data_IF_384914627233
#
_entry.id   IF_384914627233
#
_cell.length_a   1.000
_cell.length_b   1.000
_cell.length_c   1.000
_cell.angle_alpha   90.00
_cell.angle_beta   90.00
_cell.angle_gamma   90.00
#
_symmetry.space_group_name_H-M   'P 1'
#
loop_
_entity.id
_entity.type
_entity.pdbx_description
1 polymer ?
#
# COMPACT_ATOMS: atom_id res chain seq x y z
N UNK A 1 0.53 -2.03 -13.56
CA UNK A 1 0.30 -1.52 -12.04
C UNK A 1 -0.46 -2.78 -11.18
N UNK A 2 -0.05 -2.48 -9.62
CA UNK A 2 -0.27 -3.47 -8.86
C UNK A 2 -2.15 -3.17 -8.63
N UNK A 3 -2.57 -4.29 -8.11
CA UNK A 3 -3.92 -3.45 -7.72
C UNK A 3 -3.84 -2.96 -6.33
N UNK A 4 -2.86 -3.78 -5.18
CA UNK A 4 -2.90 -2.98 -4.02
C UNK A 4 -2.75 -1.02 -4.10
N UNK A 5 -1.69 -0.79 -5.43
CA UNK A 5 -1.73 0.66 -5.65
C UNK A 5 -2.40 1.24 -6.05
N UNK A 6 -3.53 0.64 -7.14
CA UNK A 6 -4.47 1.28 -7.80
C UNK A 6 -5.43 1.65 -6.87
N UNK A 7 -5.90 0.48 -5.98
CA UNK A 7 -6.64 0.86 -5.12
C UNK A 7 -6.46 2.08 -3.51
N UNK A 8 -5.19 1.93 -3.47
CA UNK A 8 -4.56 2.96 -2.26
C UNK A 8 -4.66 4.05 -3.06
N UNK A 9 -4.51 4.72 -4.47
CA UNK A 9 -4.19 5.93 -4.54
C UNK A 9 -5.78 6.14 -4.39
N UNK A 10 -6.56 5.64 -5.14
CA UNK A 10 -8.12 5.21 -5.46
C UNK A 10 -8.71 5.77 -3.80
N UNK A 11 -8.39 5.13 -2.83
CA UNK A 11 -8.92 5.46 -1.19
C UNK A 11 -8.04 7.34 -0.84
N UNK A 12 -7.10 6.98 -1.62
CA UNK A 12 -6.04 8.25 -1.09
C UNK A 12 -6.67 9.83 -1.52
N UNK A 13 -7.28 9.97 -3.01
CA UNK A 13 -8.34 10.45 -3.87
C UNK A 13 -9.58 10.57 -2.98
N UNK A 14 -10.04 9.56 -2.40
CA UNK A 14 -11.14 9.81 -1.70
C UNK A 14 -11.35 10.34 -0.39
N UNK A 15 -10.21 10.57 0.07
CA UNK A 15 -9.79 10.70 1.70
C UNK A 15 -10.44 9.19 2.82
N UNK A 16 -10.31 8.35 1.94
CA UNK A 16 -11.01 7.31 2.87
C UNK A 16 -12.43 6.88 2.94
N UNK A 17 -13.22 7.63 1.91
CA UNK A 17 -15.01 7.66 1.92
C UNK A 17 -15.15 6.34 2.03
N UNK A 18 -16.20 5.66 2.30
CA UNK A 18 -16.91 4.91 2.04
C UNK A 18 -15.58 3.26 2.79
N UNK A 19 -14.72 3.48 3.32
CA UNK A 19 -13.95 2.50 4.39
C UNK A 19 -14.67 1.83 5.64
N UNK A 20 -14.77 1.33 5.87
CA UNK A 20 -15.61 0.36 6.76
C UNK A 20 -14.48 -0.19 7.90
N UNK A 21 -13.62 0.11 7.37
CA UNK A 21 -12.48 -0.27 8.40
C UNK A 21 -11.28 0.81 8.48
N UNK A 22 -10.82 0.35 9.93
CA UNK A 22 -9.75 1.61 10.72
C UNK A 22 -8.53 1.36 10.44
N UNK A 23 -7.78 2.84 9.93
CA UNK A 23 -6.29 2.59 10.02
C UNK A 23 -5.91 1.39 10.80
N UNK A 24 -6.20 1.78 12.14
CA UNK A 24 -5.68 1.10 13.40
C UNK A 24 -5.85 -0.95 13.04
N UNK A 25 -6.95 -1.00 12.81
CA UNK A 25 -7.22 -2.62 12.02
C UNK A 25 -6.34 -3.25 10.99
N UNK A 26 -6.40 -2.14 10.33
CA UNK A 26 -5.25 -2.41 8.85
C UNK A 26 -3.87 -2.47 9.29
N UNK A 27 -3.74 -1.60 10.15
CA UNK A 27 -1.89 -1.75 10.86
C UNK A 27 -2.03 -2.87 11.75
N UNK A 28 -2.65 -3.35 12.15
CA UNK A 28 -2.76 -4.63 13.26
C UNK A 28 -2.83 -5.50 12.14
N UNK A 29 -3.74 -5.75 10.78
CA UNK A 29 -3.35 -6.71 10.51
C UNK A 29 -2.17 -6.97 9.43
N UNK A 30 -1.86 -5.87 8.71
CA UNK A 30 -0.42 -5.66 8.76
C UNK A 30 1.07 -6.26 9.36
N UNK A 31 0.74 -6.02 10.88
CA UNK A 31 1.90 -6.60 11.89
C UNK A 31 1.71 -7.62 12.21
N UNK A 32 0.73 -8.43 11.99
CA UNK A 32 -0.15 -9.84 12.23
C UNK A 32 0.58 -10.51 10.84
N UNK A 33 1.01 -10.10 9.87
CA UNK A 33 1.41 -10.46 8.93
C UNK A 33 0.48 -11.55 7.83
N UNK A 34 -0.60 -10.62 7.76
CA UNK A 34 -2.23 -10.66 7.45
C UNK A 34 -1.92 -10.13 5.97
N UNK A 35 -0.97 -8.93 5.42
CA UNK A 35 -1.26 -7.84 4.53
C UNK A 35 -1.19 -9.01 3.22
N UNK A 36 -0.60 -8.17 2.22
CA UNK A 36 -0.25 -7.88 0.61
C UNK A 36 0.99 -8.07 0.74
N UNK A 37 1.81 -8.29 -0.25
CA UNK A 37 3.41 -8.23 -0.87
C UNK A 37 3.73 -6.87 -1.68
N UNK A 38 4.30 -5.77 -0.83
CA UNK A 38 4.29 -4.89 -1.80
C UNK A 38 5.31 -5.47 -3.05
N UNK A 39 6.35 -6.06 -3.26
CA UNK A 39 7.36 -6.43 -4.04
C UNK A 39 6.80 -7.53 -5.34
N UNK A 40 5.81 -8.15 -5.00
CA UNK A 40 4.88 -8.87 -5.71
C UNK A 40 6.01 -10.25 -5.87
N UNK A 41 7.45 -10.51 -4.92
CA UNK A 41 8.13 -11.60 -5.03
C UNK A 41 7.71 -12.65 -4.31
N UNK A 42 6.69 -12.84 -4.72
CA UNK A 42 5.92 -15.07 -4.49
C UNK A 42 6.12 -14.77 -3.31
N UNK A 43 6.17 -13.91 -1.83
CA UNK A 43 5.18 -14.48 -0.79
C UNK A 43 4.01 -15.27 -0.68
N UNK A 44 3.66 -16.59 -0.28
CA UNK A 44 2.89 -17.52 0.30
C UNK A 44 1.05 -17.16 0.14
N UNK A 45 0.66 -16.07 0.24
CA UNK A 45 -0.79 -15.71 -0.17
C UNK A 45 -1.25 -15.41 -0.95
N UNK A 46 -0.15 -15.42 -2.28
CA UNK A 46 -1.01 -15.51 -3.79
C UNK A 46 -2.58 -15.70 -4.02
N UNK A 47 -3.41 -16.65 -3.03
CA UNK A 47 -4.63 -16.58 -3.21
C UNK A 47 -5.20 -16.21 -2.15
N UNK A 48 -5.73 -15.02 -1.75
CA UNK A 48 -6.83 -14.60 -1.42
C UNK A 48 -7.94 -14.05 -2.75
N UNK A 49 -8.31 -15.43 -2.86
CA UNK A 49 -9.24 -15.52 -3.98
C UNK A 49 -10.84 -14.65 -3.77
N UNK A 50 -11.06 -14.22 -4.77
CA UNK A 50 -11.96 -12.90 -5.10
C UNK A 50 -13.16 -13.56 -3.12
N UNK A 51 -13.59 -14.52 -3.35
CA UNK A 51 -14.30 -15.33 -2.03
C UNK A 51 -13.72 -14.44 -0.70
N UNK A 52 -12.28 -14.23 -0.59
CA UNK A 52 -11.68 -13.92 0.65
C UNK A 52 -12.33 -12.09 0.66
N UNK A 53 -12.07 -11.45 -0.62
CA UNK A 53 -12.19 -10.14 -0.98
C UNK A 53 -13.35 -9.63 -0.18
N UNK A 54 -14.45 -10.63 -0.83
CA UNK A 54 -15.79 -9.40 0.07
C UNK A 54 -15.57 -8.96 1.47
N UNK A 55 -15.27 -9.71 2.22
CA UNK A 55 -15.11 -9.91 3.38
C UNK A 55 -14.15 -9.13 4.20
N UNK A 56 -12.64 -8.98 3.53
CA UNK A 56 -11.75 -8.44 4.04
C UNK A 56 -11.30 -7.26 3.05
N UNK A 57 -12.01 -7.06 2.03
CA UNK A 57 -11.84 -5.67 1.12
C UNK A 57 -11.68 -4.60 1.48
N UNK A 58 -12.54 -3.84 2.67
CA UNK A 58 -12.66 -2.62 3.74
C UNK A 58 -10.72 -2.56 4.11
N UNK A 59 -10.45 -3.89 4.60
CA UNK A 59 -9.24 -4.10 5.67
C UNK A 59 -8.38 -3.84 4.15
N UNK A 60 -8.52 -4.37 3.35
CA UNK A 60 -7.28 -4.52 2.15
C UNK A 60 -6.89 -3.36 1.60
N UNK A 61 -8.35 -2.40 1.31
CA UNK A 61 -8.17 -1.20 0.39
C UNK A 61 -7.38 -0.11 1.87
N UNK A 62 -7.65 -0.13 3.02
CA UNK A 62 -7.45 0.44 4.33
C UNK A 62 -5.61 -0.08 4.16
N UNK A 63 -5.26 -1.41 3.94
CA UNK A 63 -3.99 -1.79 4.06
C UNK A 63 -3.10 -1.34 2.94
N UNK A 64 -4.20 -0.98 1.94
CA UNK A 64 -3.05 -0.20 0.71
C UNK A 64 -3.34 1.32 0.83
N UNK A 65 -3.98 1.78 1.05
CA UNK A 65 -4.39 3.22 1.37
C UNK A 65 -3.40 4.03 2.72
N UNK A 66 -3.05 2.95 3.55
CA UNK A 66 -1.92 2.86 4.50
C UNK A 66 -0.04 3.30 4.05
N UNK A 67 -0.02 2.28 2.94
CA UNK A 67 1.22 1.73 2.43
C UNK A 67 1.06 3.25 1.18
N UNK A 68 0.36 3.73 0.47
CA UNK A 68 -0.04 5.14 -0.32
C UNK A 68 0.19 5.91 0.03
N UNK A 69 0.02 6.32 1.68
CA UNK A 69 -0.34 7.27 2.26
C UNK A 69 1.71 7.57 2.70
N UNK A 70 1.93 6.53 3.07
CA UNK A 70 3.30 5.99 4.02
C UNK A 70 4.56 6.91 2.64
N UNK A 71 3.68 6.09 1.17
CA UNK A 71 4.76 6.16 0.35
C UNK A 71 4.93 7.89 0.10
N UNK A 72 3.38 8.24 0.13
CA UNK A 72 3.27 9.98 -0.62
C UNK A 72 4.06 10.76 0.92
N UNK A 73 4.11 10.64 2.17
CA UNK A 73 4.79 11.49 2.91
C UNK A 73 6.23 11.16 3.24
N UNK A 74 6.66 9.90 2.89
CA UNK A 74 7.80 10.05 2.81
C UNK A 74 8.52 10.87 2.06
N UNK A 75 7.59 10.91 0.65
CA UNK A 75 8.56 11.88 -0.49
C UNK A 75 7.27 12.14 -1.79
N UNK A 76 6.89 13.21 -1.14
CA UNK A 76 6.33 13.85 -2.17
C UNK A 76 6.33 13.62 -3.53
N UNK A 77 7.17 14.49 -3.70
CA UNK A 77 8.03 14.59 -4.88
C UNK A 77 8.37 13.57 -5.62
N UNK A 78 9.04 12.43 -4.92
CA UNK A 78 8.94 10.90 -5.52
C UNK A 78 7.86 10.27 -5.79
N UNK A 79 6.87 10.26 -4.72
CA UNK A 79 5.41 9.80 -5.22
C UNK A 79 4.53 10.46 -6.50
N UNK A 80 4.73 12.10 -6.83
CA UNK A 80 4.07 12.13 -7.96
C UNK A 80 4.87 12.10 -9.49
N UNK A 81 6.30 11.99 -8.99
CA UNK A 81 7.21 11.39 -10.42
C UNK A 81 6.87 10.07 -10.84
N UNK A 82 6.78 8.86 -9.48
CA UNK A 82 6.48 7.48 -10.26
C UNK A 82 5.04 7.12 -10.45
N UNK A 83 4.33 8.43 -10.12
CA UNK A 83 2.90 8.05 -10.39
C UNK A 83 2.60 8.38 -11.72
N UNK A 84 3.50 9.65 -11.97
CA UNK A 84 2.93 10.10 -13.63
C UNK A 84 3.29 9.00 -14.38
N UNK A 85 4.76 8.31 -14.42
CA UNK A 85 5.36 7.18 -15.38
C UNK A 85 4.41 6.39 -15.57
N UNK A 86 4.57 5.74 -14.20
CA UNK A 86 2.80 4.47 -14.50
C UNK A 86 1.63 4.87 -14.92
N UNK A 87 1.29 5.89 -14.74
CA UNK A 87 -0.29 6.44 -15.25
C UNK A 87 0.45 6.85 -17.04
N UNK A 88 1.57 6.97 -17.21
CA UNK A 88 1.70 7.04 -19.13
C UNK A 88 2.00 5.89 -19.34
N UNK A 89 1.97 4.62 -18.51
CA UNK A 89 2.38 3.42 -19.05
C UNK A 89 3.18 3.08 -18.99
N UNK A 90 4.07 3.49 -18.51
CA UNK A 90 5.61 2.62 -17.79
C UNK A 90 5.63 1.57 -16.70
N UNK A 91 6.64 1.00 -17.14
CA UNK A 91 6.53 -0.17 -16.08
C UNK A 91 6.61 0.25 -14.82
N UNK A 92 5.93 -0.11 -13.60
CA UNK A 92 5.91 -0.03 -11.95
C UNK A 92 6.85 -0.05 -11.19
N UNK A 93 7.76 -1.12 -11.54
CA UNK A 93 8.79 -1.41 -10.78
C UNK A 93 10.15 0.18 -10.98
N UNK A 94 10.27 -0.22 -12.95
CA UNK A 94 11.06 0.98 -13.06
C UNK A 94 10.87 2.35 -12.54
N UNK A 95 9.66 3.04 -12.99
CA UNK A 95 9.06 4.29 -12.43
C UNK A 95 9.41 4.57 -11.54
N UNK A 96 8.65 3.42 -9.79
CA UNK A 96 9.17 3.80 -8.77
C UNK A 96 10.78 3.69 -8.01
N UNK A 97 11.15 3.12 -9.02
CA UNK A 97 12.75 2.98 -8.51
C UNK A 97 13.29 3.89 -9.22
N UNK A 98 13.29 4.70 -10.45
CA UNK A 98 13.80 5.29 -11.00
C UNK A 98 13.54 7.30 -9.81
N UNK A 99 12.37 7.57 -9.51
CA UNK A 99 11.94 8.47 -8.83
C UNK A 99 11.99 8.06 -7.19
N UNK A 100 12.17 7.16 -6.45
CA UNK A 100 12.12 6.86 -5.15
C UNK A 100 14.15 6.66 -5.12
N UNK A 101 14.80 6.42 -5.96
CA UNK A 101 16.38 5.62 -6.05
C UNK A 101 15.95 4.32 -5.25
N UNK A 102 15.17 4.07 -4.92
CA UNK A 102 15.25 2.23 -4.33
C UNK A 102 14.04 1.68 -4.66
N UNK A 103 14.30 0.32 -4.41
CA UNK A 103 12.98 -0.68 -4.59
C UNK A 103 11.66 -0.39 -3.80
N UNK A 104 10.30 -0.55 -4.53
CA UNK A 104 9.34 -0.60 -3.54
C UNK A 104 9.50 -1.55 -2.14
N UNK A 105 10.01 -2.85 -2.77
CA UNK A 105 10.40 -3.57 -1.42
C UNK A 105 10.98 -3.08 -0.28
N UNK A 106 11.93 -2.20 -0.97
CA UNK A 106 13.25 -1.64 0.63
C UNK A 106 11.98 0.01 1.40
N UNK A 107 11.10 0.31 1.01
CA UNK A 107 10.05 1.02 1.78
C UNK A 107 9.33 -0.07 2.68
N UNK A 108 8.91 -0.89 2.65
CA UNK A 108 8.55 -1.97 3.71
C UNK A 108 8.91 -1.92 4.94
N UNK A 109 10.50 -2.15 5.21
CA UNK A 109 10.90 -2.37 6.52
C UNK A 109 10.41 -0.60 7.23
N UNK A 110 10.61 0.51 6.22
CA UNK A 110 10.22 1.76 7.15
C UNK A 110 8.84 1.69 7.10
N UNK A 111 8.30 1.28 6.51
CA UNK A 111 6.47 1.16 6.40
C UNK A 111 5.94 0.25 7.68
N UNK A 112 6.57 -1.13 8.32
CA UNK A 112 6.43 -2.06 9.52
C UNK A 112 6.12 -0.44 10.40
N UNK A 113 7.76 -0.50 10.48
CA UNK A 113 7.84 0.99 11.61
C UNK A 113 6.78 1.87 12.13
N UNK A 114 6.24 2.81 10.50
CA UNK A 114 4.82 3.30 11.24
C UNK A 114 3.70 3.01 11.63
N UNK A 115 4.03 1.51 11.11
CA UNK A 115 2.36 1.11 11.11
C UNK A 115 2.27 1.07 13.04
N UNK A 116 3.79 0.15 13.53
CA UNK A 116 3.83 -0.22 14.95
C UNK A 116 3.14 1.19 16.01
N UNK A 117 3.94 2.80 15.19
CA UNK A 117 3.66 3.59 15.94
C UNK A 117 2.23 4.17 15.73
N UNK A 118 1.61 3.92 14.73
CA UNK A 118 0.10 3.88 14.47
C UNK A 118 -1.06 3.16 15.23
N UNK A 119 -0.17 1.77 15.30
CA UNK A 119 -1.11 1.17 16.71
C UNK A 119 -0.68 1.26 18.08
N UNK A 120 0.21 1.78 18.47
CA UNK A 120 0.81 2.52 19.71
C UNK A 120 0.25 3.57 20.57
N UNK A 121 -0.31 4.51 19.35
CA UNK A 121 -0.44 5.92 19.65
C UNK A 121 -2.44 5.80 20.25
N UNK A 122 -2.61 4.88 20.41
CA UNK A 122 -4.12 4.43 20.51
C UNK A 122 -4.54 4.25 21.95
#
# INVERSE_FOLDING_TARGET
>A
MPAWFKEGVAVMTSDGAGLSATPAEAAQSILDGKSFDPAESGSVFRNRTAASYDLRAPIFYQEAALFVWYLNDKNPTAFKLALKGILNGDDFQESFGQAYGQSISSQWPGFLVSMRQLVAER
#
